data_IF_322004570277
#
_entry.id   IF_322004570277
#
_cell.length_a   1.000
_cell.length_b   1.000
_cell.length_c   1.000
_cell.angle_alpha   90.00
_cell.angle_beta   90.00
_cell.angle_gamma   90.00
#
_symmetry.space_group_name_H-M   'P 1'
#
loop_
_entity.id
_entity.type
_entity.pdbx_description
1 polymer ?
#
# COMPACT_ATOMS: atom_id res chain seq x y z
N UNK A 1 -7.50 9.65 -25.02
CA UNK A 1 -7.52 10.56 -23.72
C UNK A 1 -7.72 9.16 -23.16
N UNK A 2 -7.17 8.86 -21.72
CA UNK A 2 -7.60 7.86 -21.01
C UNK A 2 -7.35 8.19 -19.20
N UNK A 3 -8.21 7.61 -18.55
CA UNK A 3 -8.04 8.36 -16.93
C UNK A 3 -7.32 7.41 -16.09
N UNK A 4 -6.41 7.73 -15.34
CA UNK A 4 -5.21 7.59 -13.96
C UNK A 4 -5.79 7.98 -13.24
N UNK A 5 -5.56 7.16 -11.98
CA UNK A 5 -5.90 7.52 -10.85
C UNK A 5 -4.64 8.25 -10.17
N UNK A 6 -5.06 9.53 -9.38
CA UNK A 6 -3.67 10.05 -8.44
C UNK A 6 -4.09 10.08 -7.17
N UNK A 7 -3.67 9.54 -6.60
CA UNK A 7 -3.78 9.24 -4.99
C UNK A 7 -3.26 10.21 -4.55
N UNK A 8 -3.66 10.98 -3.65
CA UNK A 8 -3.17 11.85 -2.23
C UNK A 8 -3.60 11.34 -0.91
N UNK A 9 -2.17 11.57 -0.22
CA UNK A 9 -2.60 11.62 1.31
C UNK A 9 -3.32 13.06 1.50
N UNK A 10 -3.69 13.64 2.72
CA UNK A 10 -4.44 14.41 3.25
C UNK A 10 -3.05 15.67 2.83
N UNK A 11 -2.25 15.51 3.22
CA UNK A 11 -0.16 16.44 3.33
C UNK A 11 -0.52 16.40 2.07
N UNK A 12 -0.15 15.61 1.18
CA UNK A 12 -0.03 15.84 0.17
C UNK A 12 -0.84 16.46 -0.98
N UNK A 13 -2.15 16.37 -0.52
CA UNK A 13 -3.20 17.35 -1.10
C UNK A 13 -3.02 18.76 -0.74
N UNK A 14 -3.01 18.77 0.11
CA UNK A 14 -2.45 20.71 0.90
C UNK A 14 -1.73 21.10 0.39
N UNK A 15 -0.22 19.70 0.16
CA UNK A 15 0.76 20.74 -0.74
C UNK A 15 0.58 20.90 -2.02
N UNK A 16 -0.15 20.24 -2.75
CA UNK A 16 -0.42 19.92 -4.11
C UNK A 16 -1.60 22.03 -4.02
N UNK A 17 -2.22 22.00 -3.53
CA UNK A 17 -3.30 22.90 -3.15
C UNK A 17 -2.54 24.55 -3.05
N UNK A 18 -1.00 23.98 -2.23
CA UNK A 18 -0.05 25.33 -1.71
C UNK A 18 0.69 25.18 -3.29
N UNK A 19 0.84 24.74 -3.92
CA UNK A 19 1.74 24.47 -5.24
C UNK A 19 0.72 24.92 -6.67
N UNK A 20 -0.17 25.72 -6.49
CA UNK A 20 -1.02 26.24 -7.63
C UNK A 20 -1.23 25.32 -8.22
N UNK A 21 -1.52 23.73 -8.16
CA UNK A 21 -2.04 22.77 -8.51
C UNK A 21 -1.72 22.62 -9.99
N UNK A 22 -0.60 22.97 -10.18
CA UNK A 22 0.36 22.82 -11.34
C UNK A 22 1.16 21.61 -11.71
N UNK A 23 1.34 21.07 -10.61
CA UNK A 23 2.29 19.83 -10.58
C UNK A 23 2.17 18.60 -10.00
N UNK A 24 1.81 17.21 -10.72
CA UNK A 24 1.37 16.55 -9.74
C UNK A 24 2.65 14.90 -9.44
N UNK A 25 3.17 14.73 -8.54
CA UNK A 25 4.06 14.50 -8.31
C UNK A 25 3.70 12.79 -7.90
N UNK A 26 4.61 11.62 -8.17
CA UNK A 26 4.82 10.40 -7.84
C UNK A 26 5.91 9.69 -7.83
N UNK A 27 6.28 8.99 -6.71
CA UNK A 27 7.59 8.16 -6.16
C UNK A 27 8.10 7.44 -7.79
N UNK A 28 9.52 7.13 -7.45
CA UNK A 28 10.15 6.26 -8.28
C UNK A 28 9.49 5.26 -8.55
N UNK A 29 9.61 4.06 -7.73
CA UNK A 29 8.29 3.00 -8.22
C UNK A 29 7.27 3.12 -9.46
N UNK A 30 7.00 4.59 -9.41
CA UNK A 30 5.94 5.00 -10.31
C UNK A 30 6.30 5.08 -11.75
N UNK A 31 7.26 4.73 -12.00
CA UNK A 31 8.21 5.66 -13.37
C UNK A 31 7.76 4.70 -14.10
N UNK A 32 7.50 3.26 -14.20
CA UNK A 32 6.61 2.44 -15.60
C UNK A 32 5.57 2.94 -15.57
N UNK A 33 4.57 3.18 -14.63
CA UNK A 33 3.75 3.44 -15.25
C UNK A 33 2.99 4.57 -15.76
N UNK A 34 3.95 5.89 -15.17
CA UNK A 34 4.26 7.19 -15.40
C UNK A 34 4.48 7.29 -17.02
N UNK A 35 5.40 6.20 -17.41
CA UNK A 35 5.06 6.07 -18.84
C UNK A 35 4.32 5.84 -19.88
N UNK A 36 3.12 5.23 -19.33
CA UNK A 36 2.05 4.80 -19.88
C UNK A 36 0.93 6.36 -20.24
N UNK A 37 1.28 7.05 -19.64
CA UNK A 37 0.42 8.41 -19.15
C UNK A 37 0.86 9.45 -20.87
N UNK A 38 0.05 10.12 -21.19
CA UNK A 38 0.55 10.95 -22.25
C UNK A 38 -0.11 12.18 -22.01
N UNK A 39 0.35 13.23 -22.29
CA UNK A 39 -0.53 14.56 -23.24
C UNK A 39 -1.55 14.85 -23.28
N UNK A 40 -2.74 15.44 -22.86
CA UNK A 40 -4.08 15.28 -22.62
C UNK A 40 -4.65 13.94 -22.13
N UNK A 41 -4.14 13.21 -21.33
CA UNK A 41 -4.96 12.21 -20.57
C UNK A 41 -5.22 12.71 -19.25
N UNK A 42 -6.14 12.19 -18.36
CA UNK A 42 -6.77 12.85 -17.38
C UNK A 42 -5.71 11.98 -16.01
N UNK A 43 -5.84 12.53 -14.98
CA UNK A 43 -5.62 11.80 -13.80
C UNK A 43 -7.02 12.42 -12.87
N UNK A 44 -8.04 11.48 -12.12
CA UNK A 44 -8.80 11.49 -11.08
C UNK A 44 -8.18 11.74 -9.99
N UNK A 45 -8.22 12.67 -9.13
CA UNK A 45 -7.29 12.32 -7.81
C UNK A 45 -8.41 12.28 -6.33
N UNK A 46 -7.90 11.85 -5.98
CA UNK A 46 -8.27 10.65 -4.55
C UNK A 46 -7.66 11.08 -3.35
N UNK A 47 -8.21 11.55 -2.74
CA UNK A 47 -7.56 11.20 -1.23
C UNK A 47 -7.83 10.19 0.00
N UNK A 48 -6.74 9.24 0.17
CA UNK A 48 -6.89 8.06 0.25
C UNK A 48 -7.46 7.73 1.82
N UNK A 49 -6.68 8.54 2.92
CA UNK A 49 -7.56 8.02 4.29
C UNK A 49 -8.54 8.91 4.27
N UNK A 50 -9.32 9.58 3.55
CA UNK A 50 -10.67 9.86 4.18
C UNK A 50 -11.57 9.42 2.56
N UNK A 51 -10.65 8.92 1.53
CA UNK A 51 -12.19 8.10 0.70
C UNK A 51 -13.03 9.07 0.29
N UNK A 52 -11.92 9.76 -0.67
CA UNK A 52 -12.80 10.76 -1.16
C UNK A 52 -12.59 11.63 -2.46
N UNK A 53 -13.09 11.40 -3.44
CA UNK A 53 -12.76 12.39 -4.78
C UNK A 53 -12.89 13.31 -4.87
N UNK A 54 -11.76 14.02 -5.22
CA UNK A 54 -11.06 15.67 -5.04
C UNK A 54 -11.31 16.01 -6.71
N UNK A 55 -10.69 15.42 -7.70
CA UNK A 55 -11.06 16.46 -8.19
C UNK A 55 -10.67 15.67 -9.94
N UNK A 56 -10.47 16.62 -11.23
CA UNK A 56 -9.90 15.99 -12.21
C UNK A 56 -8.74 16.97 -13.08
N UNK A 57 -7.55 16.38 -13.37
CA UNK A 57 -6.60 16.87 -13.80
C UNK A 57 -6.33 16.60 -15.30
N UNK A 58 -6.05 17.41 -16.35
CA UNK A 58 -5.62 17.39 -17.55
C UNK A 58 -4.00 17.10 -17.09
N UNK A 59 -3.33 16.26 -17.85
CA UNK A 59 -1.77 15.63 -18.37
C UNK A 59 -1.09 17.40 -19.15
N UNK A 60 -0.36 18.21 -19.39
CA UNK A 60 0.01 19.23 -20.05
C UNK A 60 1.23 18.60 -20.59
N UNK A 61 2.46 18.26 -19.55
CA UNK A 61 3.50 18.00 -20.06
C UNK A 61 3.95 16.79 -18.79
N UNK A 62 5.02 15.88 -19.49
CA UNK A 62 6.01 14.87 -18.51
C UNK A 62 5.43 13.74 -19.34
N UNK A 63 5.41 12.67 -18.75
CA UNK A 63 6.59 12.48 -17.59
C UNK A 63 8.07 13.24 -17.27
N UNK A 64 8.30 14.08 -16.25
CA UNK A 64 9.92 14.14 -16.03
C UNK A 64 10.20 14.12 -14.61
N UNK A 65 11.62 14.47 -14.63
CA UNK A 65 12.51 14.24 -13.71
C UNK A 65 12.80 15.30 -12.33
N UNK A 66 12.00 15.99 -11.71
CA UNK A 66 12.63 16.98 -10.75
C UNK A 66 12.42 16.41 -9.21
N UNK A 67 13.47 17.17 -8.29
CA UNK A 67 14.10 16.72 -7.06
C UNK A 67 13.57 18.08 -6.15
N UNK A 68 13.25 19.12 -6.90
CA UNK A 68 12.55 20.39 -6.01
C UNK A 68 11.85 20.33 -5.17
N UNK A 69 11.51 20.39 -3.99
CA UNK A 69 11.01 19.94 -3.16
C UNK A 69 9.38 20.58 -3.14
N UNK A 70 8.30 20.09 -3.77
CA UNK A 70 7.12 21.05 -3.60
C UNK A 70 5.69 20.10 -2.46
N UNK A 71 6.46 18.70 -2.07
CA UNK A 71 5.06 18.08 -1.46
C UNK A 71 5.69 17.76 -0.18
N UNK A 72 7.25 17.60 0.03
CA UNK A 72 7.91 17.80 1.42
C UNK A 72 8.84 18.73 1.21
N UNK A 73 9.05 18.98 2.30
CA UNK A 73 10.17 20.57 2.64
C UNK A 73 11.64 20.10 2.34
N UNK A 74 12.25 18.88 2.32
CA UNK A 74 13.36 18.24 2.32
C UNK A 74 13.28 16.85 1.76
N UNK A 75 14.26 16.49 0.91
CA UNK A 75 14.42 14.94 0.77
C UNK A 75 12.73 14.66 -0.13
N UNK A 76 12.10 15.36 -0.99
CA UNK A 76 10.60 15.28 -1.64
C UNK A 76 10.97 13.58 -2.45
N UNK A 77 10.20 12.91 -2.35
CA UNK A 77 10.35 11.71 -2.92
C UNK A 77 9.66 11.58 -4.08
N UNK A 78 8.25 12.38 -4.28
CA UNK A 78 7.74 12.62 -5.53
C UNK A 78 8.42 13.35 -6.58
N UNK A 79 9.44 12.63 -6.87
CA UNK A 79 10.40 12.85 -8.05
C UNK A 79 9.92 12.85 -9.57
N UNK A 80 9.13 12.12 -9.91
CA UNK A 80 8.74 11.50 -11.59
C UNK A 80 7.38 12.53 -11.37
N UNK A 81 7.34 13.08 -12.13
CA UNK A 81 6.54 14.66 -12.31
C UNK A 81 5.39 15.29 -13.44
N UNK A 82 4.26 15.64 -13.41
CA UNK A 82 3.54 15.84 -14.57
C UNK A 82 3.28 17.37 -14.48
N UNK A 83 3.55 18.14 -15.40
CA UNK A 83 2.87 19.46 -15.13
C UNK A 83 1.21 18.81 -15.57
N UNK A 84 0.33 19.54 -14.73
CA UNK A 84 -1.00 19.46 -15.25
C UNK A 84 -1.80 20.76 -15.13
N UNK A 85 -3.23 20.98 -15.26
CA UNK A 85 -4.13 21.81 -15.56
C UNK A 85 -5.62 20.77 -14.34
N UNK A 86 -6.15 21.49 -13.66
CA UNK A 86 -6.76 21.20 -12.96
C UNK A 86 -8.06 21.32 -13.94
N UNK A 87 -9.05 20.70 -14.09
CA UNK A 87 -10.17 20.89 -15.05
C UNK A 87 -11.73 20.80 -14.49
N UNK A 88 -11.67 20.22 -13.44
CA UNK A 88 -12.16 20.41 -11.75
C UNK A 88 -11.53 19.93 -10.59
N UNK A 89 -11.72 21.16 -9.88
CA UNK A 89 -11.34 20.33 -8.13
C UNK A 89 -12.17 20.90 -7.39
N UNK A 90 -12.33 20.22 -6.02
CA UNK A 90 -12.87 20.42 -5.19
C UNK A 90 -12.21 21.43 -3.83
N UNK A 91 -12.70 21.60 -2.97
CA UNK A 91 -12.00 21.71 -1.63
C UNK A 91 -12.41 20.45 -0.89
N UNK A 92 -11.41 20.44 0.33
CA UNK A 92 -11.55 18.89 1.06
C UNK A 92 -12.44 18.62 1.36
N UNK A 93 -13.20 19.79 2.22
CA UNK A 93 -14.79 19.13 2.65
C UNK A 93 -15.58 19.00 1.39
N UNK A 94 -15.59 19.41 0.13
CA UNK A 94 -16.62 19.62 -0.94
C UNK A 94 -16.43 18.18 -1.34
N UNK A 95 -15.16 17.46 -1.02
CA UNK A 95 -14.48 16.58 -2.04
C UNK A 95 -15.63 15.13 -1.47
N UNK A 96 -16.07 14.69 -2.37
CA UNK A 96 -17.26 13.48 -2.61
C UNK A 96 -16.66 11.86 -1.90
N UNK A 97 -17.54 11.82 -0.86
CA UNK A 97 -17.24 10.61 -0.21
C UNK A 97 -17.00 9.33 -1.43
N UNK A 98 -16.49 8.18 -1.31
CA UNK A 98 -16.16 7.21 -1.60
C UNK A 98 -17.93 6.89 -1.11
N UNK A 99 -18.13 6.55 -0.12
CA UNK A 99 -19.37 5.64 -0.41
C UNK A 99 -21.09 6.26 -0.36
N UNK A 100 -20.67 7.58 -1.08
CA UNK A 100 -22.00 8.73 -1.51
C UNK A 100 -22.94 7.68 -2.62
N UNK A 101 -23.82 7.37 -2.08
CA UNK A 101 -24.80 6.17 -2.88
C UNK A 101 -25.00 6.52 -4.49
N UNK A 102 -25.07 7.64 -5.28
CA UNK A 102 -24.83 8.05 -6.64
C UNK A 102 -23.46 7.02 -7.08
N UNK A 103 -22.48 7.67 -6.29
CA UNK A 103 -21.50 7.04 -7.33
C UNK A 103 -20.98 5.17 -6.66
N UNK A 104 -21.45 4.77 -5.31
CA UNK A 104 -21.29 3.25 -4.42
C UNK A 104 -21.85 2.37 -5.49
N UNK A 105 -23.00 2.81 -5.87
CA UNK A 105 -24.03 2.02 -6.58
C UNK A 105 -23.91 1.89 -8.09
N UNK A 106 -22.93 2.69 -8.74
CA UNK A 106 -23.46 2.80 -10.28
C UNK A 106 -21.41 2.42 -10.48
N UNK A 107 -21.15 2.56 -9.51
CA UNK A 107 -19.22 2.30 -10.05
C UNK A 107 -19.11 0.66 -9.86
N UNK A 108 -18.31 0.21 -10.86
CA UNK A 108 -18.23 -1.25 -11.43
C UNK A 108 -17.33 -1.86 -9.85
N UNK A 109 -16.58 -1.56 -9.53
CA UNK A 109 -15.56 -2.26 -8.56
C UNK A 109 -16.72 -1.61 -7.04
N UNK A 110 -17.39 -1.00 -6.97
CA UNK A 110 -18.10 -0.79 -5.42
C UNK A 110 -19.41 -1.26 -5.80
N UNK A 111 -20.14 -1.51 -7.11
CA UNK A 111 -21.61 -1.25 -7.53
C UNK A 111 -21.52 -2.97 -6.53
N UNK A 112 -22.98 -3.66 -5.87
CA UNK A 112 -22.87 -5.17 -5.48
C UNK A 112 -22.14 -5.03 -3.99
N UNK A 113 -21.37 -3.54 -3.26
CA UNK A 113 -20.49 -4.50 -2.15
C UNK A 113 -21.17 -3.61 -1.13
N UNK A 114 -20.96 -4.09 -0.09
CA UNK A 114 -21.13 -4.01 1.20
C UNK A 114 -20.57 -2.65 1.61
N UNK A 115 -21.06 -1.10 2.10
CA UNK A 115 -20.20 -0.38 2.35
C UNK A 115 -19.40 -0.44 3.51
N UNK A 116 -19.55 -1.34 4.29
CA UNK A 116 -18.14 -1.78 5.71
C UNK A 116 -17.58 -2.86 4.91
N UNK A 117 -17.41 -3.29 3.19
CA UNK A 117 -16.23 -4.51 2.92
C UNK A 117 -15.09 -3.63 2.63
N UNK A 118 -13.99 -3.83 1.86
CA UNK A 118 -13.01 -3.61 1.86
C UNK A 118 -12.13 -4.55 0.44
N UNK A 119 -13.45 -4.78 -0.02
CA UNK A 119 -12.87 -5.96 -1.34
C UNK A 119 -13.10 -5.06 -2.50
N UNK A 120 -13.57 -3.56 -2.62
CA UNK A 120 -13.20 -2.97 -3.54
C UNK A 120 -11.81 -1.76 -3.63
N UNK A 121 -11.03 -1.91 -3.00
CA UNK A 121 -10.18 -0.88 -2.23
C UNK A 121 -9.08 -1.80 -3.51
N UNK A 122 -8.82 -2.48 -3.77
CA UNK A 122 -7.93 -2.91 -5.24
C UNK A 122 -8.08 -2.71 -6.19
N UNK A 123 -8.71 -1.75 -6.57
CA UNK A 123 -8.71 -0.76 -7.42
C UNK A 123 -8.24 0.68 -7.28
N UNK A 124 -7.97 1.01 -6.30
CA UNK A 124 -7.78 2.27 -6.27
C UNK A 124 -6.78 1.94 -4.76
N UNK A 125 -5.98 1.33 -5.14
CA UNK A 125 -4.60 1.09 -4.11
C UNK A 125 -3.14 1.42 -4.98
N UNK A 126 -3.20 2.06 -6.08
CA UNK A 126 -1.65 2.87 -6.60
C UNK A 126 -2.10 3.81 -7.32
N UNK A 127 -1.25 4.67 -7.18
CA UNK A 127 -1.34 6.20 -8.41
C UNK A 127 -0.90 5.41 -9.83
N UNK A 128 -1.65 6.29 -10.87
CA UNK A 128 -1.18 5.92 -12.24
C UNK A 128 -1.81 4.30 -12.58
N UNK A 129 -2.74 3.76 -11.83
CA UNK A 129 -3.46 2.71 -12.26
C UNK A 129 -4.94 3.39 -13.12
N UNK A 130 -4.70 2.51 -14.50
CA UNK A 130 -5.76 3.38 -15.34
C UNK A 130 -7.60 2.88 -14.76
N UNK A 131 -8.23 3.80 -15.15
CA UNK A 131 -9.55 3.22 -14.72
C UNK A 131 -10.48 3.74 -16.16
N UNK A 132 -11.26 2.32 -15.99
CA UNK A 132 -12.57 2.03 -16.91
C UNK A 132 -13.09 3.67 -17.63
N UNK A 133 -13.36 3.87 -19.04
CA UNK A 133 -14.21 4.82 -19.50
C UNK A 133 -15.23 4.89 -19.03
N UNK A 134 -16.26 4.02 -18.54
CA UNK A 134 -17.31 3.69 -17.99
C UNK A 134 -17.26 4.64 -16.43
N UNK A 135 -16.86 4.12 -15.69
CA UNK A 135 -15.99 4.68 -14.54
C UNK A 135 -15.89 6.17 -14.26
N UNK A 136 -14.73 6.19 -15.03
CA UNK A 136 -14.36 7.47 -14.99
C UNK A 136 -15.34 8.24 -15.55
N UNK A 137 -16.14 8.60 -16.26
CA UNK A 137 -17.18 9.15 -16.79
C UNK A 137 -17.82 9.43 -15.89
N UNK A 138 -18.54 8.72 -15.28
CA UNK A 138 -19.69 8.60 -14.00
C UNK A 138 -18.55 9.30 -12.80
N UNK A 139 -17.30 9.11 -12.40
CA UNK A 139 -17.08 10.04 -11.33
C UNK A 139 -16.70 11.79 -11.56
N UNK A 140 -16.35 11.99 -13.01
CA UNK A 140 -16.39 13.17 -13.62
C UNK A 140 -16.99 14.04 -13.43
N UNK A 141 -18.48 13.22 -14.36
CA UNK A 141 -20.05 14.13 -14.35
C UNK A 141 -20.27 14.17 -12.66
N UNK A 142 -19.83 13.36 -12.08
CA UNK A 142 -20.15 13.42 -10.19
C UNK A 142 -19.37 14.71 -9.59
N UNK A 143 -18.00 14.83 -9.93
CA UNK A 143 -17.10 15.62 -9.66
C UNK A 143 -17.53 17.56 -10.17
N UNK A 144 -17.94 17.31 -11.33
CA UNK A 144 -18.34 18.50 -12.00
C UNK A 144 -19.83 19.00 -11.33
N UNK A 145 -20.68 18.02 -11.08
CA UNK A 145 -22.03 18.57 -10.36
C UNK A 145 -21.83 18.84 -8.83
N UNK A 146 -20.72 18.72 -8.60
CA UNK A 146 -20.38 19.02 -6.99
C UNK A 146 -19.47 20.34 -7.35
N UNK A 147 -18.95 20.29 -8.35
CA UNK A 147 -18.43 21.37 -8.13
C UNK A 147 -19.42 22.72 -8.69
N UNK A 148 -20.64 22.33 -8.84
CA UNK A 148 -21.81 23.78 -9.02
C UNK A 148 -22.78 23.55 -7.97
N UNK A 149 -23.00 22.33 -7.10
CA UNK A 149 -23.56 22.62 -6.38
C UNK A 149 -23.09 22.59 -4.59
N UNK A 150 -21.83 22.46 -4.71
CA UNK A 150 -21.00 22.96 -3.48
C UNK A 150 -21.44 22.62 -2.33
N UNK A 151 -21.84 21.16 -2.11
CA UNK A 151 -22.52 20.78 -1.14
C UNK A 151 -20.84 20.35 -0.36
N UNK A 152 -21.49 20.64 1.08
CA UNK A 152 -20.03 20.26 1.84
C UNK A 152 -20.52 19.02 2.90
N UNK A 153 -19.29 17.88 2.69
CA UNK A 153 -19.49 16.73 3.53
C UNK A 153 -18.62 16.72 4.64
N UNK A 154 -19.44 17.14 5.75
CA UNK A 154 -18.71 17.13 7.26
C UNK A 154 -17.60 15.61 7.40
N UNK A 155 -16.91 16.24 8.10
CA UNK A 155 -16.14 15.40 8.61
C UNK A 155 -16.21 14.42 10.07
N UNK A 156 -16.11 13.40 10.10
CA UNK A 156 -16.69 12.79 11.61
C UNK A 156 -16.10 12.59 12.31
N UNK A 157 -15.69 12.43 13.30
CA UNK A 157 -14.67 11.91 14.31
C UNK A 157 -13.49 11.08 14.38
N UNK A 158 -13.41 9.67 13.01
CA UNK A 158 -12.53 9.08 12.68
C UNK A 158 -11.95 10.18 11.55
N UNK A 159 -12.57 10.82 11.16
CA UNK A 159 -11.72 11.23 9.53
C UNK A 159 -11.10 12.16 10.41
N UNK A 160 -11.37 12.93 11.47
CA UNK A 160 -10.66 14.25 12.28
C UNK A 160 -9.46 13.39 12.37
N UNK A 161 -9.62 12.42 13.23
CA UNK A 161 -8.10 11.78 13.29
C UNK A 161 -7.59 11.12 12.79
N UNK A 162 -7.70 10.51 11.39
CA UNK A 162 -7.01 10.66 10.21
C UNK A 162 -6.69 11.95 9.39
N UNK A 163 -7.23 12.67 9.47
CA UNK A 163 -6.20 14.73 9.74
C UNK A 163 -5.56 14.70 10.58
N UNK A 164 -5.14 14.17 11.88
CA UNK A 164 -4.30 14.62 13.15
C UNK A 164 -2.86 13.76 12.63
N UNK A 165 -1.99 14.24 12.15
CA UNK A 165 -0.63 13.51 12.08
C UNK A 165 0.40 14.39 12.59
N UNK A 166 1.28 13.72 13.02
CA UNK A 166 2.64 14.43 13.41
C UNK A 166 3.68 14.13 12.54
N UNK A 167 4.23 15.12 12.37
CA UNK A 167 6.12 15.29 11.67
C UNK A 167 6.97 15.64 12.54
N UNK A 168 7.23 14.49 12.46
CA UNK A 168 8.98 14.60 13.71
C UNK A 168 10.20 14.60 12.60
N UNK A 169 10.61 15.58 13.05
CA UNK A 169 12.23 15.98 12.33
C UNK A 169 12.82 15.06 12.56
N UNK A 170 13.24 14.22 11.67
CA UNK A 170 14.40 13.40 11.57
C UNK A 170 16.16 14.11 11.12
N UNK A 171 17.11 13.46 11.37
CA UNK A 171 18.28 14.23 10.55
C UNK A 171 18.72 14.37 9.32
N UNK A 172 18.41 13.71 8.99
CA UNK A 172 17.94 13.64 7.24
C UNK A 172 16.90 14.26 6.52
N UNK A 173 15.82 14.26 6.88
CA UNK A 173 14.12 14.66 6.50
C UNK A 173 13.20 14.50 7.85
N UNK A 174 12.07 15.73 7.12
CA UNK A 174 11.06 15.20 8.24
C UNK A 174 9.90 14.03 7.53
N UNK A 175 9.71 13.36 8.75
CA UNK A 175 8.56 12.30 8.66
C UNK A 175 7.26 12.22 9.48
N UNK A 176 6.17 11.53 9.06
CA UNK A 176 4.90 11.55 9.39
C UNK A 176 4.96 10.62 10.41
N UNK A 177 4.42 10.96 11.83
CA UNK A 177 4.05 9.81 12.72
C UNK A 177 3.10 9.57 13.05
N UNK A 178 2.60 8.47 13.43
CA UNK A 178 1.04 8.38 14.11
C UNK A 178 1.63 8.13 15.63
N UNK A 179 0.85 8.73 16.51
CA UNK A 179 1.25 8.25 17.82
C UNK A 179 -0.37 7.38 18.04
N UNK A 180 -0.14 6.10 18.44
CA UNK A 180 -1.94 5.48 18.89
C UNK A 180 -2.29 6.09 20.39
N UNK A 181 -3.59 6.42 20.59
CA UNK A 181 -4.20 6.44 21.17
C UNK A 181 -4.61 4.76 22.36
N UNK A 182 -4.53 5.20 23.34
CA UNK A 182 -4.89 4.14 24.26
C UNK A 182 -6.07 3.13 24.35
N UNK A 183 -6.82 3.88 23.51
CA UNK A 183 -8.42 2.79 23.26
C UNK A 183 -8.18 1.91 22.00
N UNK A 184 -6.71 1.36 21.14
CA UNK A 184 -7.16 0.53 20.32
C UNK A 184 -7.29 -0.57 20.30
N UNK A 185 -7.11 -1.18 21.73
CA UNK A 185 -7.00 -2.96 22.67
C UNK A 185 -8.43 -2.84 22.49
N UNK A 186 -9.50 -3.39 21.85
CA UNK A 186 -10.24 -4.34 21.90
C UNK A 186 -9.91 -6.05 22.68
N UNK A 187 -10.82 -5.95 23.41
CA UNK A 187 -10.83 -7.15 24.45
C UNK A 187 -11.39 -8.41 23.29
N UNK A 188 -11.60 -7.87 21.96
CA UNK A 188 -12.71 -8.84 20.86
C UNK A 188 -11.55 -9.96 20.32
N UNK A 189 -10.21 -9.66 20.73
CA UNK A 189 -9.35 -9.85 18.89
C UNK A 189 -8.24 -11.07 19.81
N UNK A 190 -9.14 -12.48 20.37
CA UNK A 190 -8.54 -13.34 20.39
C UNK A 190 -8.68 -14.34 19.01
N UNK A 191 -7.65 -14.37 18.51
CA UNK A 191 -7.86 -15.32 16.78
C UNK A 191 -8.49 -16.95 17.10
N UNK A 192 -9.84 -16.60 16.67
CA UNK A 192 -10.36 -17.95 16.29
C UNK A 192 -9.78 -19.26 15.44
N UNK A 193 -10.08 -20.37 15.84
CA UNK A 193 -9.64 -21.36 14.90
C UNK A 193 -9.74 -21.29 13.68
N UNK A 194 -10.14 -20.57 12.95
CA UNK A 194 -10.67 -19.70 11.55
C UNK A 194 -9.68 -19.37 11.02
N UNK A 195 -9.21 -18.07 11.60
CA UNK A 195 -8.22 -17.16 11.38
C UNK A 195 -7.17 -17.88 11.51
N UNK A 196 -6.69 -18.97 12.33
CA UNK A 196 -5.37 -19.17 12.11
C UNK A 196 -5.57 -19.85 11.07
N UNK A 197 -6.35 -20.73 10.33
CA UNK A 197 -6.33 -22.32 9.14
C UNK A 197 -6.45 -20.42 7.98
N UNK A 198 -7.28 -19.65 7.66
CA UNK A 198 -6.95 -18.60 7.40
C UNK A 198 -5.32 -17.65 6.81
N UNK A 199 -4.86 -17.64 8.00
CA UNK A 199 -2.78 -17.18 7.68
C UNK A 199 -2.48 -18.16 7.27
N UNK A 200 -2.53 -19.61 7.40
CA UNK A 200 -1.62 -20.89 6.95
C UNK A 200 -2.23 -20.82 5.37
N UNK A 201 -3.42 -20.56 5.38
CA UNK A 201 -3.99 -20.78 3.35
C UNK A 201 -2.71 -19.38 2.82
N UNK A 202 -2.97 -17.98 3.41
CA UNK A 202 -2.37 -17.04 2.88
C UNK A 202 -0.91 -17.26 2.83
N UNK A 203 -0.24 -18.05 3.81
CA UNK A 203 1.39 -18.57 4.03
C UNK A 203 1.28 -19.35 2.44
N UNK A 204 0.41 -20.58 2.13
CA UNK A 204 0.78 -21.45 1.51
C UNK A 204 0.56 -20.65 0.13
N UNK A 205 -0.52 -19.86 -0.29
CA UNK A 205 -0.23 -18.96 -1.62
C UNK A 205 0.93 -18.61 -1.78
N UNK A 206 1.67 -17.45 -0.62
CA UNK A 206 2.82 -16.14 -0.80
C UNK A 206 3.78 -17.59 -1.14
N UNK A 207 3.87 -18.75 -0.62
CA UNK A 207 4.80 -19.68 -0.82
C UNK A 207 5.07 -20.49 -2.20
N UNK A 208 3.57 -20.61 -2.35
CA UNK A 208 3.42 -21.27 -3.93
C UNK A 208 3.96 -20.00 -5.17
N UNK A 209 3.43 -18.34 -5.14
CA UNK A 209 3.67 -17.51 -6.00
C UNK A 209 5.16 -17.50 -5.96
N UNK A 210 5.88 -17.40 -4.99
CA UNK A 210 7.72 -17.41 -4.94
C UNK A 210 7.69 -18.46 -5.99
N UNK A 211 7.52 -19.90 -5.86
CA UNK A 211 7.76 -20.87 -6.01
C UNK A 211 7.72 -20.87 -7.70
N UNK A 212 6.21 -20.22 -8.15
CA UNK A 212 6.44 -20.25 -9.72
C UNK A 212 6.86 -19.34 -9.95
N UNK A 213 7.69 -18.15 -9.25
CA UNK A 213 8.46 -17.43 -10.46
C UNK A 213 9.97 -17.76 -10.19
N UNK A 214 10.27 -18.90 -9.58
CA UNK A 214 11.40 -19.47 -9.69
C UNK A 214 12.21 -19.47 -8.13
N UNK A 215 11.94 -19.22 -7.11
CA UNK A 215 12.14 -18.42 -6.09
C UNK A 215 12.61 -19.61 -4.88
N UNK A 216 13.75 -19.41 -4.25
CA UNK A 216 13.70 -20.60 -3.12
C UNK A 216 13.02 -20.43 -1.55
N UNK A 217 12.10 -20.81 -1.05
CA UNK A 217 11.29 -20.37 -0.06
C UNK A 217 11.48 -20.90 1.65
N UNK A 218 11.29 -19.96 2.29
CA UNK A 218 11.67 -20.55 3.25
C UNK A 218 10.80 -20.09 4.34
N UNK A 219 9.94 -21.28 5.32
CA UNK A 219 8.79 -20.89 5.68
C UNK A 219 9.35 -21.74 7.56
N UNK A 220 9.08 -20.98 8.29
CA UNK A 220 9.75 -21.66 9.86
C UNK A 220 9.33 -22.70 10.00
N UNK A 221 10.16 -23.52 10.64
CA UNK A 221 9.96 -25.41 11.08
C UNK A 221 8.53 -25.57 11.56
N UNK A 222 8.13 -24.38 12.67
CA UNK A 222 6.95 -24.65 13.43
C UNK A 222 5.25 -24.39 12.36
N UNK A 223 5.71 -23.90 11.24
CA UNK A 223 3.83 -23.70 10.22
C UNK A 223 4.40 -24.59 9.03
N UNK A 224 5.73 -25.44 8.60
CA UNK A 224 5.97 -26.12 7.57
C UNK A 224 4.98 -26.82 7.43
N UNK A 225 4.45 -27.76 8.46
CA UNK A 225 3.89 -28.97 8.33
C UNK A 225 2.17 -28.45 7.84
N UNK A 226 1.97 -27.29 8.54
CA UNK A 226 0.54 -26.75 8.11
C UNK A 226 0.26 -26.06 6.49
N UNK A 227 1.39 -25.66 6.36
CA UNK A 227 1.55 -24.92 5.23
C UNK A 227 1.93 -25.83 4.34
N UNK A 228 2.30 -26.89 4.23
CA UNK A 228 2.51 -27.90 3.30
C UNK A 228 1.34 -28.72 3.35
N UNK A 229 0.14 -28.49 3.83
CA UNK A 229 -0.98 -29.29 4.06
C UNK A 229 -1.95 -28.40 3.20
N UNK A 230 -1.72 -27.25 3.14
CA UNK A 230 -2.65 -26.35 2.38
C UNK A 230 -1.73 -26.16 0.58
N UNK A 231 -0.79 -26.24 0.39
CA UNK A 231 -0.31 -26.08 -0.40
C UNK A 231 -0.29 -27.15 -1.91
N UNK A 232 -0.76 -26.73 -2.85
CA UNK A 232 -1.95 -27.39 -4.15
C UNK A 232 -0.47 -27.59 -5.39
N UNK A 233 0.65 -27.04 -5.45
CA UNK A 233 1.48 -27.13 -6.13
C UNK A 233 2.62 -28.85 -6.31
N UNK A 234 3.08 -28.96 -7.12
CA UNK A 234 3.84 -30.03 -7.24
C UNK A 234 5.08 -29.45 -6.80
N UNK A 235 6.31 -30.45 -5.89
CA UNK A 235 7.38 -30.21 -4.97
C UNK A 235 7.84 -28.57 -4.79
N UNK A 236 7.18 -28.61 -3.28
CA UNK A 236 7.62 -26.97 -3.53
C UNK A 236 9.46 -26.68 -2.96
N UNK A 237 10.22 -25.74 -3.42
CA UNK A 237 11.69 -25.40 -3.41
C UNK A 237 11.59 -25.10 -1.73
N UNK A 238 11.19 -25.69 -0.83
CA UNK A 238 11.74 -25.10 0.43
C UNK A 238 13.08 -25.57 0.80
N UNK A 239 13.16 -24.71 1.47
CA UNK A 239 15.00 -24.66 2.41
C UNK A 239 14.64 -25.15 3.69
N UNK A 240 15.59 -26.26 3.93
CA UNK A 240 15.71 -26.87 5.36
C UNK A 240 16.56 -26.11 6.03
N UNK A 241 17.36 -25.57 5.67
CA UNK A 241 18.65 -24.42 6.36
C UNK A 241 18.67 -22.98 5.75
N UNK A 242 18.61 -21.99 6.11
CA UNK A 242 19.01 -20.48 5.59
C UNK A 242 20.30 -20.65 4.48
N UNK A 243 20.36 -20.21 3.66
CA UNK A 243 21.70 -20.34 3.16
C UNK A 243 22.52 -18.94 3.87
N UNK A 244 22.28 -18.18 4.57
CA UNK A 244 22.91 -17.20 4.66
C UNK A 244 24.13 -17.70 5.91
N UNK A 245 25.20 -16.08 6.26
CA UNK A 245 26.29 -16.86 6.68
C UNK A 245 26.36 -15.04 7.80
N UNK A 246 25.58 -15.34 8.45
CA UNK A 246 24.83 -14.44 9.82
C UNK A 246 25.10 -15.05 10.95
N UNK A 247 25.61 -13.82 12.23
CA UNK A 247 25.44 -14.87 13.59
C UNK A 247 23.92 -15.68 14.06
N UNK A 248 24.07 -16.12 15.01
CA UNK A 248 22.90 -16.85 15.97
C UNK A 248 21.69 -16.15 15.99
N UNK A 249 22.18 -14.85 16.45
CA UNK A 249 20.98 -13.88 16.99
C UNK A 249 20.37 -12.96 15.95
N UNK A 250 20.69 -12.96 14.42
CA UNK A 250 20.15 -12.28 13.52
C UNK A 250 19.61 -13.74 12.54
N UNK A 251 20.25 -15.19 12.59
CA UNK A 251 19.29 -15.90 12.11
C UNK A 251 18.46 -16.73 12.42
N UNK A 252 17.74 -16.26 13.85
CA UNK A 252 16.89 -17.42 14.66
C UNK A 252 15.66 -15.94 14.53
N UNK A 253 16.35 -14.31 14.38
CA UNK A 253 15.22 -13.47 14.19
C UNK A 253 14.65 -13.84 13.19
N UNK A 254 15.22 -13.97 11.67
CA UNK A 254 14.94 -14.37 10.39
C UNK A 254 14.29 -15.51 10.34
N UNK A 255 14.78 -16.64 11.12
CA UNK A 255 13.85 -17.43 11.02
C UNK A 255 12.35 -17.78 11.61
N UNK A 256 11.97 -16.83 12.28
CA UNK A 256 11.10 -17.01 12.34
C UNK A 256 9.90 -15.93 11.82
N UNK A 257 10.11 -15.50 10.76
CA UNK A 257 9.75 -14.50 9.74
C UNK A 257 9.07 -15.51 8.94
N UNK A 258 7.60 -15.63 8.52
CA UNK A 258 6.33 -16.34 8.04
C UNK A 258 6.73 -16.81 6.73
N UNK A 259 7.14 -15.74 5.23
CA UNK A 259 7.56 -16.56 4.49
C UNK A 259 8.89 -15.91 3.87
N UNK A 260 9.65 -16.46 3.42
CA UNK A 260 10.65 -15.75 2.71
C UNK A 260 11.01 -16.33 1.19
N UNK A 261 11.45 -15.36 0.63
CA UNK A 261 11.85 -15.45 -1.05
C UNK A 261 13.23 -15.33 -0.73
N UNK A 262 14.01 -16.08 -1.63
CA UNK A 262 15.25 -16.34 -1.62
C UNK A 262 15.90 -16.46 -3.28
N UNK A 263 16.77 -15.71 -3.78
CA UNK A 263 17.24 -16.13 -5.06
C UNK A 263 18.95 -16.61 -4.89
N UNK A 264 19.49 -17.60 -4.47
CA UNK A 264 20.02 -17.81 -4.36
C UNK A 264 20.86 -17.80 -2.91
N UNK A 265 21.91 -16.97 -2.66
CA UNK A 265 22.19 -16.62 -0.96
C UNK A 265 21.34 -15.07 -0.50
N UNK A 266 20.11 -14.82 -1.27
CA UNK A 266 19.89 -13.54 -0.90
C UNK A 266 18.62 -13.47 -1.29
N UNK A 267 17.79 -12.76 0.14
CA UNK A 267 16.44 -12.64 0.89
C UNK A 267 16.37 -11.20 -0.18
N UNK A 268 15.35 -11.79 -1.11
CA UNK A 268 14.31 -10.54 -1.59
C UNK A 268 13.53 -10.29 -1.61
N UNK A 269 12.94 -10.75 -0.68
CA UNK A 269 11.53 -10.22 -0.20
C UNK A 269 11.25 -11.09 1.43
N UNK A 270 10.51 -10.60 2.32
CA UNK A 270 10.00 -10.91 3.59
C UNK A 270 8.45 -10.60 3.72
N UNK A 271 8.00 -11.93 4.05
CA UNK A 271 6.37 -11.35 4.29
C UNK A 271 5.87 -12.10 5.62
N UNK A 272 5.14 -10.96 6.54
CA UNK A 272 4.68 -11.38 7.72
C UNK A 272 3.23 -11.32 7.66
N UNK A 273 2.06 -12.82 8.15
CA UNK A 273 1.07 -13.12 7.78
C UNK A 273 0.18 -12.26 8.61
N UNK A 274 -0.54 -11.39 9.31
CA UNK A 274 -1.16 -11.36 10.23
C UNK A 274 -2.47 -11.64 9.82
N UNK A 275 -3.34 -11.97 11.34
CA UNK A 275 -4.85 -12.04 11.23
C UNK A 275 -5.11 -11.24 11.45
N UNK A 276 -4.95 -11.70 13.26
CA UNK A 276 -4.91 -10.64 14.54
C UNK A 276 -5.10 -9.78 15.10
N UNK A 277 -5.07 -9.06 16.57
CA UNK A 277 -4.48 -8.21 17.03
C UNK A 277 -2.82 -7.67 16.67
N UNK A 278 -2.36 -8.90 16.26
CA UNK A 278 -1.03 -9.36 16.86
C UNK A 278 0.18 -8.58 15.53
N UNK A 279 -0.75 -7.22 14.86
CA UNK A 279 0.08 -6.99 13.82
C UNK A 279 1.20 -6.21 14.05
N UNK A 280 1.10 -5.74 15.29
CA UNK A 280 3.10 -5.19 16.09
C UNK A 280 3.80 -6.46 16.12
N UNK A 281 3.71 -7.64 16.44
CA UNK A 281 4.85 -8.35 16.06
C UNK A 281 5.37 -8.79 14.79
N UNK A 282 4.31 -8.60 14.36
CA UNK A 282 5.00 -8.75 12.80
C UNK A 282 5.90 -7.61 12.26
N UNK A 283 5.66 -6.37 12.61
CA UNK A 283 5.78 -4.99 12.20
C UNK A 283 7.29 -5.19 12.57
N UNK A 284 7.39 -5.45 14.24
CA UNK A 284 8.69 -5.83 15.10
C UNK A 284 9.72 -6.40 14.57
N UNK A 285 9.42 -7.75 13.94
CA UNK A 285 10.33 -8.61 13.10
C UNK A 285 10.76 -8.27 11.54
N UNK A 286 10.27 -7.52 11.31
CA UNK A 286 10.35 -6.45 9.69
C UNK A 286 11.45 -5.29 10.43
N UNK A 287 11.07 -4.77 10.83
CA UNK A 287 12.02 -3.98 11.55
C UNK A 287 13.49 -4.46 12.27
N UNK A 288 13.56 -5.34 12.95
CA UNK A 288 14.39 -5.90 13.34
C UNK A 288 15.18 -6.60 12.25
N UNK A 289 14.80 -7.34 11.17
CA UNK A 289 15.74 -7.19 10.15
C UNK A 289 16.21 -6.23 9.21
N UNK A 290 15.43 -5.45 9.09
CA UNK A 290 15.63 -4.13 8.66
C UNK A 290 17.05 -3.60 9.44
N UNK A 291 17.00 -3.81 10.44
CA UNK A 291 18.31 -3.22 11.42
C UNK A 291 19.84 -4.17 11.38
N UNK A 292 19.25 -5.17 11.27
CA UNK A 292 20.18 -6.42 11.73
C UNK A 292 20.93 -6.94 9.96
N UNK A 293 20.13 -6.55 9.06
CA UNK A 293 20.47 -6.39 7.72
C UNK A 293 20.83 -4.78 6.60
N UNK A 294 21.05 -3.89 7.33
CA UNK A 294 21.66 -2.51 6.82
C UNK A 294 22.27 -2.64 5.26
N UNK A 295 23.27 -3.43 5.01
CA UNK A 295 23.20 -3.15 3.62
C UNK A 295 22.29 -4.27 2.39
N UNK A 296 21.21 -4.85 2.68
CA UNK A 296 20.60 -5.34 1.92
C UNK A 296 19.34 -4.62 1.59
N UNK A 297 18.95 -4.89 -0.22
CA UNK A 297 17.82 -4.55 -0.43
C UNK A 297 16.70 -5.66 -0.59
N UNK A 298 15.98 -5.89 0.83
CA UNK A 298 14.77 -6.41 1.18
C UNK A 298 13.62 -5.53 1.39
N UNK A 299 12.82 -6.04 -0.27
CA UNK A 299 11.54 -6.37 0.25
C UNK A 299 10.87 -6.23 1.25
N UNK A 300 10.03 -5.63 2.05
CA UNK A 300 9.12 -6.00 3.38
C UNK A 300 7.75 -6.06 3.28
N UNK A 301 6.89 -6.88 3.50
CA UNK A 301 5.40 -7.06 3.58
C UNK A 301 4.70 -7.42 4.66
N UNK A 302 3.58 -6.38 5.27
CA UNK A 302 2.94 -7.15 5.87
C UNK A 302 1.23 -7.46 5.26
N UNK A 303 1.02 -8.54 5.39
CA UNK A 303 0.00 -9.50 4.69
C UNK A 303 -1.37 -9.99 5.70
N UNK A 304 -2.32 -8.91 5.42
CA UNK A 304 -3.22 -9.14 6.51
C UNK A 304 -4.60 -9.10 5.84
N UNK A 305 -5.97 -9.15 6.26
CA UNK A 305 -7.03 -8.64 5.66
C UNK A 305 -7.72 -7.28 5.89
N UNK A 306 -8.27 -7.23 4.36
CA UNK A 306 -8.44 -5.57 3.86
C UNK A 306 -8.89 -4.78 5.14
N UNK A 307 -9.91 -5.01 6.01
CA UNK A 307 -10.24 -4.57 7.07
C UNK A 307 -9.26 -3.80 8.45
N UNK A 308 -8.01 -4.78 7.85
CA UNK A 308 -6.89 -3.97 8.88
C UNK A 308 -5.79 -3.41 8.23
N UNK A 309 -5.80 -2.88 7.19
CA UNK A 309 -5.15 -1.92 6.31
C UNK A 309 -4.71 -0.57 7.19
N UNK A 310 -5.82 0.21 7.46
CA UNK A 310 -5.60 1.17 8.36
C UNK A 310 -4.28 1.51 9.51
N UNK A 311 -4.98 -0.26 10.44
CA UNK A 311 -4.43 -0.01 11.20
C UNK A 311 -2.63 -0.83 10.98
N UNK A 312 -2.55 -1.46 9.85
CA UNK A 312 -1.35 -1.79 9.81
C UNK A 312 -0.15 -0.42 9.18
N UNK A 313 -0.69 0.27 8.55
CA UNK A 313 -0.42 1.77 7.87
C UNK A 313 0.09 2.63 9.65
N UNK A 314 -1.18 2.72 10.40
CA UNK A 314 -0.82 3.32 11.76
C UNK A 314 0.49 2.46 12.33
N UNK A 315 0.44 1.22 12.55
CA UNK A 315 1.08 0.89 13.23
C UNK A 315 2.74 0.96 12.97
N UNK A 316 3.26 1.05 10.82
CA UNK A 316 4.32 0.95 10.67
C UNK A 316 4.61 2.40 10.99
N UNK A 317 4.32 3.42 10.78
CA UNK A 317 4.30 5.05 11.16
C UNK A 317 4.58 5.07 12.46
N UNK A 318 4.28 4.30 13.57
CA UNK A 318 4.87 4.37 14.96
C UNK A 318 6.01 5.17 15.04
N UNK A 319 6.53 6.11 16.09
CA UNK A 319 7.79 6.89 16.10
C UNK A 319 8.88 5.92 15.87
N UNK A 320 8.77 4.65 16.59
CA UNK A 320 10.16 3.82 16.87
C UNK A 320 10.39 2.78 15.55
N UNK A 321 9.22 2.70 14.68
CA UNK A 321 9.39 2.13 12.88
C UNK A 321 9.72 3.64 12.42
N UNK A 322 9.30 4.57 12.37
CA UNK A 322 9.68 6.39 11.57
C UNK A 322 10.94 6.41 11.80
N UNK A 323 11.76 6.27 12.77
CA UNK A 323 12.93 6.91 13.21
C UNK A 323 13.75 6.01 13.37
N UNK A 324 13.67 5.04 12.61
CA UNK A 324 15.03 3.95 12.61
C UNK A 324 16.33 4.83 11.80
N UNK A 325 17.36 4.11 11.74
CA UNK A 325 19.27 5.10 11.60
C UNK A 325 18.56 5.05 9.84
N UNK A 326 18.30 3.53 9.36
CA UNK A 326 18.11 3.80 7.70
C UNK A 326 17.07 4.47 7.36
N UNK A 327 16.26 4.72 7.92
CA UNK A 327 15.16 5.57 7.10
C UNK A 327 13.66 4.83 7.90
N UNK A 328 12.39 5.53 8.04
CA UNK A 328 11.27 4.84 8.05
C UNK A 328 11.10 3.47 7.77
N UNK A 329 10.65 2.70 8.50
CA UNK A 329 10.27 1.39 7.93
C UNK A 329 8.78 1.56 6.68
N UNK A 330 7.64 2.58 7.05
CA UNK A 330 6.90 2.90 5.58
C UNK A 330 7.71 2.83 4.53
N UNK A 331 9.30 2.85 4.22
CA UNK A 331 9.81 3.22 2.67
C UNK A 331 10.10 1.84 2.21
N UNK A 332 10.20 1.17 2.84
CA UNK A 332 10.44 -0.71 2.34
C UNK A 332 9.37 -1.48 2.87
N UNK A 333 8.73 -1.57 3.65
CA UNK A 333 7.72 -2.17 4.51
C UNK A 333 6.30 -2.02 3.41
N UNK A 334 5.64 -2.67 2.74
CA UNK A 334 4.54 -2.40 2.08
C UNK A 334 3.11 -3.29 2.97
N UNK A 335 1.91 -3.12 2.42
CA UNK A 335 1.00 -3.93 3.04
C UNK A 335 0.68 -4.67 1.53
N UNK A 336 0.29 -5.38 2.07
CA UNK A 336 -0.26 -6.94 0.87
C UNK A 336 -1.72 -7.41 1.41
N UNK A 337 -3.40 -7.27 0.70
CA UNK A 337 -4.36 -7.60 0.97
C UNK A 337 -4.36 -8.94 0.60
N UNK A 338 -5.11 -9.69 1.91
CA UNK A 338 -5.41 -11.08 1.24
C UNK A 338 -5.94 -11.23 0.15
N UNK A 339 -6.89 -10.25 -0.70
CA UNK A 339 -7.48 -10.70 -1.97
C UNK A 339 -6.26 -10.41 -3.00
N UNK A 340 -5.23 -9.43 -2.81
CA UNK A 340 -4.11 -8.87 -3.67
C UNK A 340 -3.36 -10.29 -3.39
N UNK A 341 -2.97 -11.26 -2.86
CA UNK A 341 -2.54 -12.59 -3.05
C UNK A 341 -2.95 -13.69 -3.79
N UNK A 342 -4.71 -13.66 -3.41
CA UNK A 342 -5.44 -14.65 -4.40
C UNK A 342 -5.81 -14.41 -5.50
N UNK A 343 -5.61 -13.02 -6.29
CA UNK A 343 -5.99 -12.30 -7.51
C UNK A 343 -4.10 -12.70 -8.27
N UNK A 344 -2.87 -12.46 -7.32
CA UNK A 344 -1.78 -12.48 -7.76
C UNK A 344 -1.79 -14.42 -8.36
N UNK A 345 -1.78 -15.18 -7.08
CA UNK A 345 -1.61 -16.69 -7.01
C UNK A 345 -2.48 -17.35 -8.32
N UNK A 346 -3.92 -16.22 -8.79
CA UNK A 346 -4.61 -17.01 -9.82
C UNK A 346 -3.63 -16.03 -11.13
N UNK A 347 -2.96 -15.88 -11.24
CA UNK A 347 -2.55 -15.24 -12.49
C UNK A 347 -1.88 -15.83 -13.64
N UNK A 348 -2.63 -16.05 -14.54
CA UNK A 348 -2.24 -17.00 -15.67
C UNK A 348 -0.70 -17.22 -15.90
N UNK A 349 0.10 -16.22 -16.41
CA UNK A 349 1.53 -16.21 -16.49
C UNK A 349 2.74 -15.90 -15.72
N UNK A 350 2.36 -15.99 -14.05
CA UNK A 350 2.40 -15.91 -13.17
C UNK A 350 4.40 -16.76 -12.96
N UNK A 351 4.74 -17.40 -13.56
CA UNK A 351 5.99 -18.25 -13.90
C UNK A 351 6.83 -17.70 -14.60
N UNK A 352 5.95 -16.42 -15.46
CA UNK A 352 6.72 -15.92 -15.99
C UNK A 352 7.15 -14.49 -15.90
N UNK A 353 6.58 -14.03 -14.88
CA UNK A 353 6.43 -12.42 -14.00
C UNK A 353 7.78 -12.64 -13.21
N UNK A 354 8.62 -11.07 -12.84
CA UNK A 354 9.21 -10.35 -12.03
C UNK A 354 8.59 -10.50 -10.97
N UNK A 355 9.75 -10.93 -9.12
CA UNK A 355 8.57 -10.50 -7.92
C UNK A 355 8.89 -9.07 -8.36
N UNK A 356 8.70 -8.29 -8.91
CA UNK A 356 8.89 -6.83 -8.80
C UNK A 356 7.19 -6.44 -9.32
N UNK A 357 6.16 -7.50 -9.71
CA UNK A 357 4.67 -7.71 -10.30
C UNK A 357 4.14 -7.60 -8.77
N UNK A 358 4.59 -7.78 -7.97
CA UNK A 358 4.30 -7.56 -6.39
C UNK A 358 4.11 -5.62 -6.19
N UNK A 359 4.67 -5.32 -6.58
CA UNK A 359 4.66 -3.67 -6.46
C UNK A 359 3.29 -2.99 -7.09
N UNK A 360 2.50 -3.97 -8.43
CA UNK A 360 1.76 -3.24 -8.63
C UNK A 360 0.25 -4.20 -7.59
N UNK A 361 0.39 -4.67 -6.44
CA UNK A 361 -0.53 -5.63 -5.52
C UNK A 361 0.05 -5.02 -4.34
N UNK A 362 1.08 -4.25 -4.39
CA UNK A 362 1.23 -3.80 -2.71
C UNK A 362 0.79 -2.68 -2.75
N UNK A 363 0.52 -1.68 -1.33
CA UNK A 363 0.31 -0.23 -0.89
C UNK A 363 1.24 -0.17 0.10
N UNK A 364 1.65 1.19 -0.11
CA UNK A 364 2.83 1.92 0.69
C UNK A 364 1.79 3.01 1.78
N UNK A 365 2.57 2.56 3.06
CA UNK A 365 1.87 3.76 3.95
C UNK A 365 2.05 5.20 3.05
N UNK A 366 1.68 5.75 2.26
CA UNK A 366 1.59 6.72 1.71
C UNK A 366 1.56 7.99 2.95
N UNK A 367 2.53 9.01 3.03
CA UNK A 367 2.77 9.99 4.29
C UNK A 367 1.23 10.64 3.41
#
# INVERSE_FOLDING_TARGET
MKYFLNLFSPETFDAFMRSNCSVSGFRERHRIAAGRVNIGDRLICYITRLSRWAGILEVCDGPYEDNKPIFYSENDPFIVRFKVKPLTWLELEQAIPIHEDQLWDSLSFTKGQTKGSSSWTGKIRASLTQIDDADATLIESALKRQKTSGNIFPFDKDDLKKLTTHTVRRLDKDVTVTIPEDDDISPSDTPTSSDVRESIKIQALIAEIGSRMGMQIWIPRADRSSVLTEWKGDHPPILDRLPLNYDDTTLRTIEQIDVLWLKGRSIRRAFEVEHTTSIYSGILRMADLQALQPNMDIRLHIVAPEGRREKVFSEIRRPVFSLLDRGPLSENCTYLSYTSIRELAGHPHLAHLSDTVLEEYSEQAED
#
